data_IF_823512834077
#
_entry.id   IF_823512834077
#
_cell.length_a   1.000
_cell.length_b   1.000
_cell.length_c   1.000
_cell.angle_alpha   90.00
_cell.angle_beta   90.00
_cell.angle_gamma   90.00
#
_symmetry.space_group_name_H-M   'P 1'
#
loop_
_entity.id
_entity.type
_entity.pdbx_description
1 polymer ?
#
# COMPACT_ATOMS: atom_id res chain seq x y z
N UNK A 1 -0.15 8.72 -17.75
CA UNK A 1 -0.32 10.05 -17.67
C UNK A 1 -0.65 10.59 -16.77
N UNK A 2 -0.22 11.74 -16.17
CA UNK A 2 -0.08 12.32 -14.41
C UNK A 2 -1.62 12.86 -14.43
N UNK A 3 -1.90 12.82 -13.08
CA UNK A 3 -2.99 13.21 -13.00
C UNK A 3 -2.79 13.79 -11.58
N UNK A 4 -3.33 15.50 -11.05
CA UNK A 4 -3.20 15.53 -9.59
C UNK A 4 -4.26 15.10 -8.53
N UNK A 5 -3.80 14.65 -7.85
CA UNK A 5 -4.72 13.82 -6.60
C UNK A 5 -5.59 15.11 -5.89
N UNK A 6 -5.04 16.63 -5.86
CA UNK A 6 -6.07 17.41 -5.53
C UNK A 6 -7.59 17.63 -6.34
N UNK A 7 -7.41 17.15 -7.64
CA UNK A 7 -8.46 17.07 -8.65
C UNK A 7 -9.25 16.10 -8.34
N UNK A 8 -9.41 14.79 -7.80
CA UNK A 8 -9.49 13.25 -7.63
C UNK A 8 -10.73 14.09 -6.33
N UNK A 9 -11.90 13.57 -6.62
CA UNK A 9 -13.19 14.24 -5.82
C UNK A 9 -14.44 13.14 -5.94
N UNK A 10 -15.51 12.65 -5.11
CA UNK A 10 -16.38 11.95 -5.70
C UNK A 10 -16.73 11.97 -6.50
N UNK A 11 -16.76 13.50 -7.23
CA UNK A 11 -17.89 14.39 -8.97
C UNK A 11 -16.64 13.43 -9.76
N UNK A 12 -15.09 13.18 -9.79
CA UNK A 12 -14.25 13.51 -10.55
C UNK A 12 -13.62 12.16 -10.65
N UNK A 13 -13.54 11.35 -9.63
CA UNK A 13 -13.11 10.19 -9.59
C UNK A 13 -13.71 8.86 -10.83
N UNK A 14 -14.90 9.47 -11.71
CA UNK A 14 -14.96 8.32 -12.61
C UNK A 14 -14.09 8.81 -13.81
N UNK A 15 -13.12 9.64 -14.07
CA UNK A 15 -12.51 10.60 -14.97
C UNK A 15 -10.93 8.87 -14.84
N UNK A 16 -10.87 8.30 -14.02
CA UNK A 16 -9.94 7.30 -13.74
C UNK A 16 -10.07 6.11 -14.79
N UNK A 17 -11.89 5.40 -15.24
CA UNK A 17 -12.33 4.83 -15.43
C UNK A 17 -11.33 4.86 -17.03
N UNK A 18 -10.61 5.45 -17.79
CA UNK A 18 -10.01 4.99 -18.92
C UNK A 18 -9.02 4.81 -18.38
N UNK A 19 -8.18 4.21 -17.64
CA UNK A 19 -6.86 3.96 -17.31
C UNK A 19 -6.99 2.12 -17.08
N UNK A 20 -6.03 1.42 -17.61
CA UNK A 20 -6.12 -0.56 -17.39
C UNK A 20 -5.37 -0.61 -16.34
N UNK A 21 -4.47 0.69 -15.09
CA UNK A 21 -3.65 0.09 -13.76
C UNK A 21 -3.28 1.75 -13.21
N UNK A 22 -3.31 1.82 -12.33
CA UNK A 22 -3.36 2.72 -11.36
C UNK A 22 -2.17 2.52 -10.68
N UNK A 23 -1.08 3.74 -10.58
CA UNK A 23 -0.18 4.19 -9.55
C UNK A 23 -0.37 5.12 -8.26
N UNK A 24 -0.57 4.77 -7.23
CA UNK A 24 -0.35 6.12 -6.63
C UNK A 24 1.38 5.39 -5.69
N UNK A 25 2.34 6.94 -6.16
CA UNK A 25 3.45 6.96 -5.98
C UNK A 25 3.36 7.52 -4.16
N UNK A 26 4.99 7.08 -3.67
CA UNK A 26 5.44 7.84 -2.51
C UNK A 26 5.37 8.84 -2.55
N UNK A 27 5.52 9.41 -1.38
CA UNK A 27 5.28 11.55 -0.80
C UNK A 27 4.73 11.36 0.40
N UNK A 28 4.64 12.47 1.15
CA UNK A 28 4.94 12.93 2.59
C UNK A 28 3.85 13.83 2.56
N UNK A 29 3.23 14.42 3.69
CA UNK A 29 2.54 15.37 3.92
C UNK A 29 0.59 15.50 3.80
N UNK A 30 0.09 16.21 3.75
CA UNK A 30 -1.35 16.19 3.75
C UNK A 30 -2.19 17.10 2.53
N UNK A 31 -1.00 17.35 1.53
CA UNK A 31 -1.48 17.51 0.28
C UNK A 31 -2.13 16.33 -0.67
N UNK A 32 -3.54 16.31 -1.26
CA UNK A 32 -3.94 15.51 -2.29
C UNK A 32 -4.67 13.75 -1.58
N UNK A 33 -4.23 14.24 -0.08
CA UNK A 33 -4.78 12.40 0.35
C UNK A 33 -6.23 11.58 0.21
N UNK A 34 -7.32 12.72 0.24
CA UNK A 34 -8.45 12.35 0.54
C UNK A 34 -8.44 12.02 -1.07
N UNK A 35 -8.20 12.60 -2.06
CA UNK A 35 -7.98 12.11 -3.79
C UNK A 35 -7.16 10.70 -3.64
N UNK A 36 -5.94 10.62 -3.17
CA UNK A 36 -5.39 9.30 -3.23
C UNK A 36 -6.15 8.07 -2.53
N UNK A 37 -6.74 8.42 -1.49
CA UNK A 37 -7.98 7.48 -0.97
C UNK A 37 -9.04 7.03 -1.38
N UNK A 38 -9.70 8.40 -2.36
CA UNK A 38 -10.55 8.05 -3.70
C UNK A 38 -10.32 7.18 -4.73
N UNK A 39 -8.90 7.51 -4.87
CA UNK A 39 -8.29 6.54 -6.12
C UNK A 39 -7.84 5.70 -5.92
N UNK A 40 -7.79 5.42 -4.54
CA UNK A 40 -7.67 3.46 -4.02
C UNK A 40 -8.81 2.85 -4.29
N UNK A 41 -9.75 3.61 -3.33
CA UNK A 41 -10.95 3.09 -3.46
C UNK A 41 -11.74 2.84 -4.96
N UNK A 42 -11.84 3.81 -6.16
CA UNK A 42 -12.36 3.57 -7.33
C UNK A 42 -11.08 2.34 -7.86
N UNK A 43 -10.17 2.25 -7.98
CA UNK A 43 -9.75 1.06 -8.21
C UNK A 43 -9.85 -0.36 -7.98
N UNK A 44 -9.99 -0.30 -6.25
CA UNK A 44 -10.50 -1.40 -5.54
C UNK A 44 -11.86 -2.31 -6.09
N UNK A 45 -12.73 -0.99 -6.34
CA UNK A 45 -14.37 -1.13 -6.40
C UNK A 45 -14.48 -1.42 -8.07
N UNK A 46 -13.57 -1.06 -8.60
CA UNK A 46 -13.69 -1.31 -10.55
C UNK A 46 -13.23 -2.43 -10.73
N UNK A 47 -11.72 -3.29 -9.64
CA UNK A 47 -11.37 -4.18 -10.10
C UNK A 47 -10.18 -3.53 -11.27
N UNK A 48 -9.56 -1.93 -11.33
CA UNK A 48 -8.44 -1.72 -11.90
C UNK A 48 -7.07 -2.08 -11.03
N UNK A 49 -6.15 -2.75 -11.68
CA UNK A 49 -4.99 -2.92 -11.31
C UNK A 49 -4.26 -1.89 -10.42
N UNK A 50 -3.82 -2.13 -9.19
CA UNK A 50 -3.30 -0.54 -8.54
C UNK A 50 -2.06 -1.25 -8.07
N UNK A 51 -1.27 -0.10 -7.74
CA UNK A 51 0.21 -0.23 -7.32
C UNK A 51 0.22 1.16 -6.16
N UNK A 52 0.33 0.45 -5.10
CA UNK A 52 0.67 1.77 -4.33
C UNK A 52 1.88 1.51 -3.67
N UNK A 53 2.58 2.84 -3.70
CA UNK A 53 4.50 2.60 -3.10
C UNK A 53 4.24 3.72 -1.95
N UNK A 54 4.94 3.15 -1.35
CA UNK A 54 5.19 4.06 -0.03
C UNK A 54 3.75 4.70 0.39
N UNK A 55 3.32 5.91 0.26
CA UNK A 55 2.43 6.73 0.75
C UNK A 55 1.28 5.89 -0.11
N UNK A 56 1.54 5.42 -1.08
CA UNK A 56 0.51 4.90 -1.86
C UNK A 56 -0.04 3.40 -1.13
N UNK A 57 0.60 2.48 -0.61
CA UNK A 57 0.55 1.40 0.32
C UNK A 57 -0.54 2.05 1.34
N UNK A 58 0.23 3.22 2.46
CA UNK A 58 -0.64 3.88 3.22
C UNK A 58 -2.06 4.25 3.31
N UNK A 59 -2.54 5.04 1.92
CA UNK A 59 -3.21 5.47 1.89
C UNK A 59 -4.66 4.59 1.22
N UNK A 60 -4.10 3.35 0.94
CA UNK A 60 -4.85 2.41 0.23
C UNK A 60 -5.00 0.96 1.75
N UNK A 61 -3.89 1.44 2.42
CA UNK A 61 -4.77 1.02 4.17
C UNK A 61 -5.85 1.53 4.75
N UNK A 62 -5.59 2.59 4.78
CA UNK A 62 -6.89 3.73 5.13
C UNK A 62 -8.11 3.42 4.18
N UNK A 63 -8.04 3.55 2.92
CA UNK A 63 -8.92 3.30 2.28
C UNK A 63 -9.89 2.14 2.68
N UNK A 64 -9.14 0.95 2.67
CA UNK A 64 -9.48 -0.30 3.23
C UNK A 64 -10.24 -0.63 5.21
N UNK A 65 -9.54 0.56 5.64
CA UNK A 65 -10.05 0.82 6.83
C UNK A 65 -11.37 0.84 6.91
N UNK A 66 -11.42 2.53 6.10
CA UNK A 66 -12.45 3.36 6.20
C UNK A 66 -13.97 2.08 5.35
N UNK A 67 -13.53 1.56 4.34
CA UNK A 67 -15.06 0.79 3.41
C UNK A 67 -14.94 -0.50 3.67
N UNK A 68 -14.42 -0.69 4.04
CA UNK A 68 -14.62 -2.56 3.93
C UNK A 68 -14.46 -2.95 5.70
N UNK A 69 -13.14 -2.61 6.40
CA UNK A 69 -13.28 -2.69 7.83
C UNK A 69 -14.13 -2.13 8.73
N UNK A 70 -15.09 -1.23 8.55
CA UNK A 70 -15.79 -0.49 9.32
C UNK A 70 -15.09 1.25 10.15
N UNK A 71 -14.23 1.08 9.71
CA UNK A 71 -13.40 1.99 10.77
C UNK A 71 -13.51 3.95 10.15
N UNK A 72 -14.81 4.31 10.12
CA UNK A 72 -14.76 5.29 8.68
C UNK A 72 -14.22 6.50 8.82
N UNK A 73 -13.36 6.62 10.08
CA UNK A 73 -12.47 7.83 10.84
C UNK A 73 -11.27 7.61 10.53
N UNK A 74 -10.99 6.13 9.75
CA UNK A 74 -9.32 5.75 10.16
C UNK A 74 -8.75 6.62 8.84
N UNK A 75 -7.63 7.10 9.87
CA UNK A 75 -6.53 8.41 9.22
C UNK A 75 -5.11 7.76 9.61
N UNK A 76 -3.79 8.45 8.85
CA UNK A 76 -3.04 8.56 9.48
C UNK A 76 -2.38 9.33 10.68
N UNK A 77 -2.10 9.59 12.02
CA UNK A 77 -1.33 10.73 12.24
C UNK A 77 -0.03 11.51 11.55
N UNK A 78 -0.08 11.80 10.40
CA UNK A 78 0.43 12.56 9.49
C UNK A 78 -0.47 13.29 9.28
N UNK A 79 -1.52 13.31 8.75
CA UNK A 79 -2.74 13.75 7.77
C UNK A 79 -3.92 14.42 9.51
N UNK A 80 -3.89 13.54 10.14
CA UNK A 80 -4.80 14.20 11.19
C UNK A 80 -4.55 13.18 12.75
N UNK A 81 -4.07 14.24 13.52
CA UNK A 81 -3.12 13.90 14.70
C UNK A 81 -4.04 13.20 15.48
N UNK A 82 -5.41 13.59 15.81
CA UNK A 82 -6.30 13.26 17.03
C UNK A 82 -7.57 12.17 15.90
N UNK A 83 -7.18 11.33 15.08
CA UNK A 83 -8.00 10.33 14.39
C UNK A 83 -8.68 9.17 15.78
N UNK A 84 -9.54 9.04 15.33
CA UNK A 84 -10.11 7.86 16.29
C UNK A 84 -9.44 6.33 16.20
N UNK A 85 -9.28 6.67 15.01
CA UNK A 85 -8.84 4.91 14.08
C UNK A 85 -7.26 5.42 13.68
N UNK A 86 -6.00 5.35 14.07
CA UNK A 86 -4.76 5.87 13.73
C UNK A 86 -4.21 4.86 13.13
N UNK A 87 -4.58 3.65 11.80
CA UNK A 87 -4.30 2.75 11.09
C UNK A 87 -2.53 3.33 10.60
N UNK A 88 -2.37 4.19 10.67
CA UNK A 88 -1.41 4.35 9.93
C UNK A 88 -0.71 5.71 11.41
N UNK A 89 0.15 5.26 11.50
CA UNK A 89 1.04 5.85 13.05
C UNK A 89 2.64 5.88 12.80
N UNK A 90 3.08 6.73 13.76
CA UNK A 90 4.99 6.66 14.01
C UNK A 90 4.49 5.78 14.91
N UNK A 91 6.01 5.03 14.79
CA UNK A 91 6.19 3.65 15.70
C UNK A 91 6.95 4.26 16.80
N UNK A 92 5.57 3.97 17.57
CA UNK A 92 6.38 4.51 19.28
C UNK A 92 6.62 3.09 19.63
N UNK A 93 6.13 2.46 18.87
CA UNK A 93 5.97 0.71 19.95
C UNK A 93 5.68 -0.37 18.83
N UNK A 94 7.15 -1.32 19.18
CA UNK A 94 6.81 -2.60 17.90
C UNK A 94 7.39 -4.19 18.85
N UNK A 95 6.95 -4.99 18.51
CA UNK A 95 7.13 -6.18 18.90
C UNK A 95 7.90 -6.95 18.16
N UNK A 96 9.17 -7.48 18.99
CA UNK A 96 10.27 -8.13 18.47
C UNK A 96 10.06 -9.52 17.99
N UNK A 97 10.70 -10.18 17.13
CA UNK A 97 10.14 -11.32 16.53
C UNK A 97 10.33 -12.31 18.37
N UNK A 98 10.73 -12.07 19.13
CA UNK A 98 10.95 -12.87 20.60
C UNK A 98 9.21 -12.54 21.27
N UNK A 99 8.91 -11.28 20.96
CA UNK A 99 7.69 -11.10 22.21
C UNK A 99 7.71 -9.65 23.04
N UNK A 100 9.24 -9.41 22.97
CA UNK A 100 9.43 -8.45 23.83
C UNK A 100 9.03 -6.71 23.08
N UNK A 101 7.97 -6.23 24.03
CA UNK A 101 8.10 -4.63 23.53
C UNK A 101 8.91 -3.70 23.24
N UNK A 102 9.14 -3.22 22.28
CA UNK A 102 10.36 -2.02 21.98
C UNK A 102 9.37 -0.71 22.07
N UNK A 103 9.84 0.21 23.09
CA UNK A 103 9.39 1.67 23.26
C UNK A 103 10.26 2.77 22.61
N UNK A 104 10.15 3.47 21.54
CA UNK A 104 10.31 4.85 21.35
C UNK A 104 9.87 5.61 22.04
N UNK A 105 10.44 6.37 23.22
CA UNK A 105 10.48 7.88 23.66
C UNK A 105 9.92 8.78 22.08
N UNK A 106 8.95 9.63 23.11
CA UNK A 106 8.11 10.51 22.02
C UNK A 106 9.53 11.55 21.53
N UNK A 107 10.12 11.95 22.66
CA UNK A 107 11.53 12.77 22.84
C UNK A 107 12.67 12.12 22.12
N UNK A 108 12.67 10.89 21.48
CA UNK A 108 13.68 10.27 20.51
C UNK A 108 13.78 11.25 19.50
N UNK A 109 15.11 11.73 18.88
CA UNK A 109 15.15 13.15 18.18
C UNK A 109 14.25 12.22 16.62
N UNK A 110 13.55 13.00 16.06
CA UNK A 110 11.96 12.91 14.93
C UNK A 110 13.42 12.61 13.72
N UNK A 111 15.05 12.91 13.72
CA UNK A 111 15.82 12.09 12.69
C UNK A 111 16.04 10.41 12.99
N UNK A 112 15.43 10.30 14.45
CA UNK A 112 16.03 8.76 14.26
C UNK A 112 15.07 7.69 14.05
N UNK A 113 13.74 8.32 13.96
CA UNK A 113 12.58 7.53 13.68
C UNK A 113 12.41 6.80 11.83
N UNK A 114 13.23 7.80 11.21
CA UNK A 114 13.23 7.31 9.64
C UNK A 114 13.70 6.06 9.91
N UNK A 115 12.99 5.04 9.05
CA UNK A 115 13.42 4.26 8.00
C UNK A 115 14.36 4.22 6.98
N UNK A 116 15.36 4.15 7.22
CA UNK A 116 16.07 4.40 5.78
C UNK A 116 16.71 3.40 4.65
N UNK A 117 17.21 3.17 3.85
CA UNK A 117 18.19 2.10 3.39
C UNK A 117 17.52 0.64 3.03
N UNK A 118 18.56 0.02 2.45
CA UNK A 118 18.17 -1.54 2.53
C UNK A 118 17.53 -2.26 3.51
N UNK A 119 16.50 -3.05 3.55
CA UNK A 119 15.94 -3.44 4.90
C UNK A 119 15.28 -4.85 4.14
N UNK A 120 15.22 -6.52 4.80
CA UNK A 120 14.49 -7.70 4.19
C UNK A 120 13.68 -7.67 5.18
N UNK A 121 12.50 -8.42 4.30
CA UNK A 121 11.47 -9.15 4.80
C UNK A 121 10.93 -10.84 4.56
N UNK A 122 10.34 -10.97 5.10
CA UNK A 122 9.69 -12.73 5.02
C UNK A 122 8.38 -12.58 4.13
N UNK A 123 8.25 -12.69 3.23
CA UNK A 123 7.10 -13.28 2.04
C UNK A 123 6.79 -14.12 2.30
N UNK A 124 5.00 -14.23 3.21
CA UNK A 124 3.82 -15.21 3.17
C UNK A 124 3.95 -15.94 1.71
N UNK A 125 3.91 -17.08 1.95
CA UNK A 125 3.34 -18.29 1.28
C UNK A 125 1.66 -17.83 0.66
N UNK A 126 1.81 -18.19 -0.59
CA UNK A 126 0.51 -18.14 -1.27
C UNK A 126 -0.09 -16.80 -1.97
N UNK A 127 0.45 -16.16 -1.89
CA UNK A 127 0.82 -14.73 -2.20
C UNK A 127 0.78 -14.10 -3.30
N UNK A 128 0.49 -13.15 -3.85
CA UNK A 128 0.92 -12.59 -5.34
C UNK A 128 2.58 -11.76 -4.91
N UNK A 129 2.72 -11.41 -3.62
CA UNK A 129 4.26 -10.84 -3.53
C UNK A 129 4.80 -12.19 -3.41
N UNK A 130 4.54 -13.30 -2.67
CA UNK A 130 5.58 -14.73 -2.94
C UNK A 130 5.61 -14.73 -4.36
N UNK A 131 4.92 -14.45 -5.16
CA UNK A 131 5.17 -14.97 -6.91
C UNK A 131 6.11 -14.13 -7.72
N UNK A 132 5.82 -12.83 -6.74
CA UNK A 132 6.76 -12.05 -7.34
C UNK A 132 8.24 -11.44 -7.01
N UNK A 133 8.03 -12.34 -5.42
CA UNK A 133 9.89 -11.64 -5.12
C UNK A 133 10.28 -13.55 -4.36
N UNK A 134 9.63 -14.18 -4.73
CA UNK A 134 9.66 -15.01 -3.55
C UNK A 134 9.52 -15.18 -2.32
N UNK A 135 10.75 -16.02 -1.61
CA UNK A 135 10.71 -16.12 -0.03
C UNK A 135 11.26 -14.69 1.12
N UNK A 136 12.24 -14.05 0.35
CA UNK A 136 12.32 -12.85 0.85
C UNK A 136 12.69 -11.62 -0.07
N UNK A 137 12.04 -10.35 0.30
CA UNK A 137 12.24 -9.62 -0.19
C UNK A 137 13.21 -8.15 0.11
N UNK A 138 14.11 -7.95 -0.30
CA UNK A 138 15.16 -6.71 0.27
C UNK A 138 15.21 -5.84 -0.46
N UNK A 139 14.86 -4.63 -0.11
CA UNK A 139 14.36 -3.40 -0.73
C UNK A 139 14.43 -2.11 -0.08
N UNK A 140 14.63 -0.81 -0.17
CA UNK A 140 14.97 0.99 0.30
C UNK A 140 13.85 1.13 0.73
N UNK A 141 13.92 1.52 1.82
CA UNK A 141 13.22 2.39 2.58
C UNK A 141 13.60 3.87 2.73
N UNK A 142 12.45 4.93 2.90
CA UNK A 142 12.39 6.24 3.60
C UNK A 142 10.88 6.85 4.15
N UNK A 143 10.81 6.40 5.11
CA UNK A 143 9.64 7.19 5.40
C UNK A 143 9.71 6.77 6.99
N UNK A 144 8.61 7.17 8.05
CA UNK A 144 8.44 7.37 8.96
C UNK A 144 7.42 6.45 9.83
N UNK A 145 5.88 7.11 8.72
CA UNK A 145 4.81 6.53 9.33
C UNK A 145 4.88 4.86 8.76
N UNK A 146 4.23 4.23 9.60
CA UNK A 146 3.56 2.77 9.56
C UNK A 146 2.36 2.60 9.63
N UNK A 147 1.65 1.34 9.08
CA UNK A 147 0.85 0.63 9.45
C UNK A 147 0.65 -0.11 10.95
N UNK A 148 -0.19 0.41 11.59
CA UNK A 148 -0.43 0.50 13.16
C UNK A 148 -0.73 -1.27 13.27
N UNK A 149 -0.02 -1.66 13.66
CA UNK A 149 0.11 -3.07 14.58
C UNK A 149 -1.39 -3.71 15.33
N UNK A 150 -1.75 -2.74 16.19
CA UNK A 150 -3.04 -2.88 16.73
C UNK A 150 -3.93 -3.39 15.98
N UNK A 151 -3.79 -2.83 14.56
CA UNK A 151 -5.14 -2.43 13.87
C UNK A 151 -5.03 -3.96 12.58
N UNK A 152 -4.12 -3.89 12.35
CA UNK A 152 -3.72 -5.52 11.39
C UNK A 152 -5.22 -6.72 11.60
N UNK A 153 -4.85 -6.92 13.05
CA UNK A 153 -5.84 -8.08 12.79
C UNK A 153 -7.44 -7.93 12.74
N UNK A 154 -7.96 -6.66 13.11
CA UNK A 154 -9.10 -6.39 12.41
C UNK A 154 -8.56 -5.93 10.75
N UNK A 155 -8.36 -5.66 9.92
CA UNK A 155 -7.62 -5.14 8.80
C UNK A 155 -7.55 -6.67 7.81
N UNK A 156 -6.71 -7.44 8.66
CA UNK A 156 -7.06 -9.28 7.93
C UNK A 156 -8.10 -10.27 8.23
N UNK A 157 -9.12 -9.74 9.29
CA UNK A 157 -10.40 -9.96 9.29
C UNK A 157 -11.54 -10.03 8.01
N UNK A 158 -11.05 -8.35 8.09
CA UNK A 158 -11.90 -7.93 7.20
C UNK A 158 -11.27 -8.19 5.47
N UNK A 159 -10.53 -8.83 5.07
CA UNK A 159 -9.55 -9.54 3.99
C UNK A 159 -8.76 -9.22 3.56
N UNK A 160 -8.31 -7.82 4.30
CA UNK A 160 -6.90 -7.35 4.00
C UNK A 160 -5.58 -8.47 3.98
N UNK A 161 -4.92 -8.84 3.01
CA UNK A 161 -3.47 -9.94 3.19
C UNK A 161 -2.78 -8.84 3.45
N UNK A 162 -1.68 -9.14 4.50
CA UNK A 162 -0.22 -8.65 4.96
C UNK A 162 0.49 -9.86 4.65
N UNK A 163 0.89 -9.55 3.21
CA UNK A 163 1.90 -10.45 2.71
C UNK A 163 3.57 -10.69 2.84
N UNK A 164 3.91 -9.22 3.55
CA UNK A 164 5.26 -9.58 4.08
C UNK A 164 5.13 -8.37 4.92
N UNK A 165 6.05 -8.74 6.24
CA UNK A 165 6.46 -8.52 7.29
C UNK A 165 8.26 -7.96 7.36
N UNK A 166 8.65 -7.39 8.08
CA UNK A 166 10.14 -7.32 8.39
C UNK A 166 10.49 -8.26 9.23
N UNK A 167 11.57 -8.76 9.12
CA UNK A 167 12.56 -9.90 10.13
C UNK A 167 12.40 -9.81 11.28
N UNK A 168 12.64 -8.61 11.77
CA UNK A 168 13.05 -8.20 13.26
C UNK A 168 11.75 -7.66 13.68
N UNK A 169 11.24 -6.65 13.20
CA UNK A 169 10.37 -5.75 14.23
C UNK A 169 8.71 -6.42 13.65
N UNK A 170 8.87 -6.96 12.70
CA UNK A 170 7.21 -7.55 12.47
C UNK A 170 6.30 -6.58 11.84
N UNK A 171 6.97 -5.39 11.51
CA UNK A 171 6.48 -3.88 10.49
C UNK A 171 5.81 -4.98 8.94
N UNK A 172 4.90 -4.15 8.86
CA UNK A 172 4.02 -4.60 7.42
C UNK A 172 5.21 -4.04 6.58
N UNK A 173 5.52 -4.91 5.45
CA UNK A 173 6.10 -4.42 4.50
C UNK A 173 5.31 -4.50 2.70
N UNK A 174 4.22 -5.09 2.88
CA UNK A 174 3.48 -5.52 1.59
C UNK A 174 1.77 -6.06 2.12
N UNK A 175 0.95 -5.12 1.26
CA UNK A 175 -0.27 -5.54 1.77
C UNK A 175 -1.14 -5.95 0.18
N UNK A 176 -1.76 -6.87 -0.04
CA UNK A 176 -2.36 -6.69 -1.09
C UNK A 176 -4.07 -7.64 -1.10
N UNK A 177 -4.75 -7.59 -2.14
CA UNK A 177 -6.19 -8.38 -2.06
C UNK A 177 -5.88 -9.57 -2.74
N UNK A 178 -6.51 -10.69 -2.38
CA UNK A 178 -6.50 -11.81 -2.62
C UNK A 178 -7.10 -11.63 -4.52
N UNK A 179 -6.21 -12.94 -5.19
CA UNK A 179 -6.92 -12.71 -6.71
C UNK A 179 -8.44 -12.95 -6.63
N UNK A 180 -9.05 -13.97 -5.91
CA UNK A 180 -10.48 -14.17 -5.67
C UNK A 180 -11.18 -12.55 -5.84
N UNK A 181 -10.42 -12.18 -5.19
CA UNK A 181 -11.40 -10.16 -4.71
C UNK A 181 -11.10 -9.45 -5.88
N UNK A 182 -9.50 -8.95 -5.81
CA UNK A 182 -9.39 -8.36 -7.14
C UNK A 182 -7.95 -8.56 -7.70
N UNK A 183 -8.02 -8.82 -9.18
CA UNK A 183 -7.11 -9.19 -10.40
C UNK A 183 -5.76 -8.80 -9.55
N UNK A 184 -5.39 -7.48 -9.56
CA UNK A 184 -4.22 -7.28 -8.82
C UNK A 184 -4.43 -5.84 -8.30
N UNK A 185 -3.95 -5.99 -6.90
CA UNK A 185 -4.14 -4.99 -5.78
C UNK A 185 -2.72 -4.66 -4.83
N UNK A 186 -1.91 -4.19 -4.63
CA UNK A 186 -0.65 -4.53 -4.11
C UNK A 186 -0.52 -3.19 -3.46
N UNK A 187 0.14 -2.91 -2.50
CA UNK A 187 0.74 -1.76 -1.77
C UNK A 187 1.64 -2.11 -1.00
N UNK A 188 3.19 -1.51 -1.59
CA UNK A 188 4.23 -1.69 -0.60
C UNK A 188 5.07 -0.66 0.41
N UNK A 189 5.64 -0.73 1.38
CA UNK A 189 5.76 0.39 1.91
C UNK A 189 6.74 0.75 1.56
N UNK A 190 7.82 0.40 0.99
CA UNK A 190 8.85 0.35 0.53
C UNK A 190 9.24 1.52 -0.98
N UNK A 191 10.31 1.33 -1.34
CA UNK A 191 10.79 2.44 -2.50
C UNK A 191 11.43 1.21 -3.86
N UNK A 192 10.64 0.54 -4.38
CA UNK A 192 11.40 -0.18 -6.01
C UNK A 192 11.68 0.42 -6.74
N UNK A 193 11.34 1.80 -6.99
CA UNK A 193 11.76 2.73 -8.05
C UNK A 193 13.47 2.98 -7.49
N UNK A 194 13.84 2.80 -6.69
CA UNK A 194 15.43 3.37 -6.08
C UNK A 194 16.27 1.73 -6.37
N UNK A 195 15.53 0.72 -7.31
CA UNK A 195 16.67 -0.32 -7.72
C UNK A 195 16.17 -0.84 -8.58
N UNK A 196 14.88 -0.18 -9.52
CA UNK A 196 14.57 -0.70 -10.92
C UNK A 196 15.53 0.31 -11.96
N UNK A 197 15.85 0.01 -12.87
CA UNK A 197 17.03 0.27 -13.70
C UNK A 197 16.48 0.57 -15.01
N UNK A 198 17.16 0.95 -16.16
CA UNK A 198 16.22 0.69 -17.77
C UNK A 198 16.85 0.00 -18.20
N UNK A 199 17.50 -1.55 -17.59
CA UNK A 199 18.19 -2.45 -18.76
C UNK A 199 17.29 -3.39 -18.22
N UNK A 200 17.27 -3.92 -16.87
CA UNK A 200 16.23 -4.94 -16.29
C UNK A 200 15.26 -5.22 -15.34
N UNK A 201 14.51 -3.58 -15.74
CA UNK A 201 13.37 -3.59 -15.26
C UNK A 201 13.31 -3.75 -13.65
N UNK A 202 12.61 -3.58 -12.64
CA UNK A 202 12.06 -4.09 -11.38
C UNK A 202 10.86 -5.13 -11.25
N UNK A 203 10.98 -6.46 -10.76
CA UNK A 203 9.91 -7.52 -10.43
C UNK A 203 8.14 -6.70 -10.35
N UNK A 204 8.00 -5.96 -9.41
CA UNK A 204 6.96 -5.42 -9.43
C UNK A 204 6.53 -4.70 -10.13
N UNK A 205 7.50 -4.07 -10.48
CA UNK A 205 6.75 -2.91 -11.99
C UNK A 205 6.43 -4.02 -13.13
N UNK A 206 7.29 -4.96 -13.69
CA UNK A 206 6.73 -5.82 -14.54
C UNK A 206 5.35 -6.28 -14.34
N UNK A 207 5.17 -7.08 -13.14
CA UNK A 207 3.93 -7.37 -12.73
C UNK A 207 2.83 -6.81 -12.99
N UNK A 208 2.82 -5.57 -12.19
CA UNK A 208 2.02 -4.38 -12.67
C UNK A 208 1.65 -3.52 -14.01
N UNK A 209 2.51 -3.88 -14.56
CA UNK A 209 2.60 -3.11 -15.96
C UNK A 209 1.43 -5.00 -16.46
N UNK A 210 2.11 -6.02 -16.65
CA UNK A 210 1.61 -7.17 -17.14
C UNK A 210 0.29 -6.99 -16.67
N UNK A 211 -0.31 -6.99 -15.49
CA UNK A 211 -1.72 -6.90 -15.25
C UNK A 211 -2.42 -5.97 -15.31
N UNK A 212 -1.84 -4.56 -15.96
CA UNK A 212 -2.75 -3.26 -16.37
C UNK A 212 -2.74 -4.05 -18.14
N UNK A 213 -1.87 -4.37 -18.95
CA UNK A 213 -2.04 -4.90 -19.96
C UNK A 213 -3.27 -6.31 -20.05
N UNK A 214 -3.53 -7.32 -19.03
CA UNK A 214 -4.40 -8.08 -18.86
C UNK A 214 -5.30 -7.74 -18.73
N UNK A 215 -5.29 -6.34 -18.16
CA UNK A 215 -7.27 -5.69 -17.64
C UNK A 215 -7.62 -5.43 -19.22
N UNK A 216 -6.66 -4.45 -19.71
CA UNK A 216 -6.95 -3.39 -20.81
C UNK A 216 -7.46 -4.73 -22.35
N UNK A 217 -7.05 -5.73 -22.19
CA UNK A 217 -7.19 -7.12 -23.05
C UNK A 217 -8.85 -7.37 -22.80
N UNK A 218 -9.02 -8.00 -21.26
CA UNK A 218 -9.98 -8.30 -20.90
C UNK A 218 -11.23 -7.36 -21.07
N UNK A 219 -10.95 -6.08 -20.82
CA UNK A 219 -11.91 -5.26 -21.39
C UNK A 219 -12.32 -4.72 -22.86
N UNK A 220 -11.48 -5.23 -23.86
CA UNK A 220 -11.34 -5.18 -25.05
C UNK A 220 -12.31 -6.21 -26.10
N UNK A 221 -11.81 -7.97 -25.15
CA UNK A 221 -12.81 -8.37 -25.47
C UNK A 221 -14.73 -8.55 -25.06
N UNK A 222 -14.70 -7.99 -23.60
CA UNK A 222 -15.96 -7.93 -23.46
C UNK A 222 -16.63 -6.95 -24.43
N UNK A 223 -16.19 -5.65 -24.64
CA UNK A 223 -16.72 -5.15 -25.86
C UNK A 223 -16.68 -5.69 -27.17
N UNK A 224 -15.73 -6.55 -27.71
CA UNK A 224 -16.49 -7.32 -28.90
C UNK A 224 -17.36 -8.58 -28.79
N UNK A 225 -17.75 -8.80 -27.46
CA UNK A 225 -18.62 -9.83 -27.35
C UNK A 225 -20.22 -9.26 -27.38
N UNK A 226 -20.15 -7.96 -26.68
CA UNK A 226 -21.56 -7.04 -26.40
C UNK A 226 -21.88 -6.48 -27.68
#
# INVERSE_FOLDING_TARGET
EHIDSETITPETVAQLAKFDGILVPGGFGKRGIEGKIQTARFAREGKVPYLGICLGMQVATIEYARNVAGMHDANSTEFEPDTPFPVIALINEWKDADGTIQVRDAQSDLGGTMRLGAQSSDVSADTLARQIYGPVVTERHRHRYEANVNYLDTLRQAGLVISALTQREQLTEIVELPNSVHPWFVGVQFHPEFKSTPWDGHPLFNAFIKASIDHQQGAKHLKAVA
#
